data_IF_974245608953
#
_entry.id   IF_974245608953
#
_cell.length_a   1.000
_cell.length_b   1.000
_cell.length_c   1.000
_cell.angle_alpha   90.00
_cell.angle_beta   90.00
_cell.angle_gamma   90.00
#
_symmetry.space_group_name_H-M   'P 1'
#
loop_
_entity.id
_entity.type
_entity.pdbx_description
1 polymer ?
#
# COMPACT_ATOMS: atom_id res chain seq x y z
N UNK A 1 -3.29 -24.68 -7.98
CA UNK A 1 -3.72 -22.61 -7.84
C UNK A 1 -3.23 -22.36 -7.18
N UNK A 2 -2.39 -21.68 -6.40
CA UNK A 2 -1.43 -21.18 -5.53
C UNK A 2 -1.43 -21.74 -4.36
N UNK A 3 -0.51 -22.66 -3.52
CA UNK A 3 -0.47 -23.19 -2.84
C UNK A 3 -0.73 -22.14 -1.70
N UNK A 4 -0.05 -21.12 -1.27
CA UNK A 4 -0.66 -19.85 -0.86
C UNK A 4 -1.07 -18.35 -1.59
N UNK A 5 -2.48 -17.82 -1.85
CA UNK A 5 -2.62 -16.47 -2.58
C UNK A 5 -2.09 -15.29 -1.86
N UNK A 6 -1.60 -15.37 -0.55
CA UNK A 6 -0.80 -14.21 -0.14
C UNK A 6 0.33 -14.03 -0.35
N UNK A 7 1.39 -14.85 -1.49
CA UNK A 7 2.06 -14.54 -2.30
C UNK A 7 2.57 -13.76 -3.05
N UNK A 8 0.93 -14.28 -3.84
CA UNK A 8 1.09 -13.29 -4.81
C UNK A 8 0.39 -11.46 -4.90
N UNK A 9 -0.40 -11.69 -3.51
CA UNK A 9 -0.36 -10.27 -2.99
C UNK A 9 1.02 -9.64 -2.05
N UNK A 10 2.07 -9.98 -1.68
CA UNK A 10 2.85 -9.69 -1.40
C UNK A 10 3.77 -9.43 -2.46
N UNK A 11 3.90 -10.28 -3.46
CA UNK A 11 5.14 -9.92 -4.68
C UNK A 11 3.82 -8.58 -5.58
N UNK A 12 2.59 -8.54 -5.71
CA UNK A 12 2.00 -7.27 -6.37
C UNK A 12 2.36 -6.23 -5.30
N UNK A 13 2.30 -6.19 -3.94
CA UNK A 13 3.12 -5.26 -3.43
C UNK A 13 4.83 -4.92 -3.48
N UNK A 14 5.56 -5.93 -3.95
CA UNK A 14 7.09 -5.29 -4.13
C UNK A 14 7.41 -5.43 -5.35
N UNK A 15 6.51 -5.36 -6.65
CA UNK A 15 6.68 -5.13 -7.59
C UNK A 15 6.43 -3.30 -7.83
N UNK A 16 5.27 -2.57 -7.06
CA UNK A 16 5.70 -1.20 -7.11
C UNK A 16 6.78 -0.83 -6.70
N UNK A 17 7.93 -1.54 -6.46
CA UNK A 17 9.57 -0.48 -5.72
C UNK A 17 9.66 -1.35 -7.54
N UNK A 18 9.44 -1.60 -8.13
CA UNK A 18 10.06 -1.50 -10.08
C UNK A 18 9.68 -0.20 -10.58
N UNK A 19 10.38 0.18 -11.26
CA UNK A 19 10.47 1.41 -11.91
C UNK A 19 10.26 1.52 -13.39
N UNK A 20 8.86 1.84 -13.24
CA UNK A 20 8.14 2.59 -14.28
C UNK A 20 8.80 3.32 -15.28
N UNK A 21 9.32 3.07 -16.83
CA UNK A 21 10.32 3.71 -17.36
C UNK A 21 9.44 5.16 -17.71
N UNK A 22 10.34 5.91 -18.76
CA UNK A 22 9.97 6.98 -18.90
C UNK A 22 8.49 7.07 -19.36
N UNK A 23 7.91 7.98 -18.42
CA UNK A 23 6.44 8.15 -18.33
C UNK A 23 6.18 9.02 -19.18
N UNK A 24 5.14 8.77 -20.52
CA UNK A 24 4.75 9.52 -21.46
C UNK A 24 3.29 9.93 -20.67
N UNK A 25 3.93 11.11 -20.37
CA UNK A 25 2.66 12.21 -19.61
C UNK A 25 1.53 12.47 -20.49
N UNK A 26 1.47 11.87 -21.87
CA UNK A 26 0.49 11.96 -22.94
C UNK A 26 0.00 10.73 -23.13
N UNK A 27 0.18 9.28 -21.78
CA UNK A 27 -0.45 8.38 -21.91
C UNK A 27 -1.63 8.46 -21.26
N UNK A 28 -2.52 8.41 -21.10
CA UNK A 28 -3.94 8.38 -20.30
C UNK A 28 -3.77 7.59 -19.18
N UNK A 29 -3.42 5.52 -19.12
CA UNK A 29 -2.85 4.97 -18.48
C UNK A 29 -1.90 4.93 -18.71
N UNK A 30 -1.03 3.91 -17.96
CA UNK A 30 0.38 3.52 -17.49
C UNK A 30 0.15 2.15 -16.93
N UNK A 31 0.57 1.01 -17.72
CA UNK A 31 0.11 -0.11 -17.20
C UNK A 31 1.98 -0.78 -16.39
N UNK A 32 1.63 -0.39 -15.44
CA UNK A 32 2.93 -1.30 -14.07
C UNK A 32 3.28 -2.75 -13.83
N UNK A 33 3.97 -3.23 -13.65
CA UNK A 33 4.65 -4.24 -13.30
C UNK A 33 3.39 -4.96 -12.26
N UNK A 34 2.94 -4.04 -11.21
CA UNK A 34 2.33 -4.47 -10.23
C UNK A 34 0.74 -4.28 -10.55
N UNK A 35 0.13 -3.39 -11.87
CA UNK A 35 -0.92 -3.76 -11.98
C UNK A 35 -1.20 -5.13 -12.65
N UNK A 36 -0.54 -5.51 -13.44
CA UNK A 36 -0.19 -7.02 -14.09
C UNK A 36 -0.58 -7.77 -12.80
N UNK A 37 0.21 -7.92 -11.74
CA UNK A 37 0.39 -8.97 -10.73
C UNK A 37 -1.08 -8.31 -9.97
N UNK A 38 -1.85 -7.31 -10.28
CA UNK A 38 -2.90 -7.46 -9.18
C UNK A 38 -4.03 -7.62 -10.29
N UNK A 39 -3.84 -7.90 -11.47
CA UNK A 39 -5.18 -8.15 -12.06
C UNK A 39 -5.23 -9.78 -12.60
N UNK A 40 -3.59 -10.91 -12.09
CA UNK A 40 -3.72 -11.84 -11.99
C UNK A 40 -3.99 -12.43 -10.16
N UNK A 41 -4.26 -11.75 -9.56
CA UNK A 41 -4.29 -11.56 -7.86
C UNK A 41 -5.74 -11.85 -8.27
N UNK A 42 -6.42 -10.95 -9.07
CA UNK A 42 -8.21 -10.70 -8.59
C UNK A 42 -8.45 -12.19 -9.80
N UNK A 43 -8.16 -12.52 -10.92
CA UNK A 43 -8.85 -13.50 -11.89
C UNK A 43 -8.19 -14.51 -11.22
N UNK A 44 -7.19 -14.74 -10.36
CA UNK A 44 -6.94 -16.32 -9.57
C UNK A 44 -8.02 -16.66 -8.64
N UNK A 45 -8.33 -15.36 -7.90
CA UNK A 45 -9.08 -15.25 -6.76
C UNK A 45 -10.49 -15.60 -7.04
N UNK A 46 -11.22 -15.02 -8.35
CA UNK A 46 -12.39 -15.29 -8.65
C UNK A 46 -12.69 -16.69 -9.43
N UNK A 47 -11.38 -16.93 -10.24
CA UNK A 47 -11.49 -18.47 -10.20
C UNK A 47 -11.76 -19.66 -9.21
N UNK A 48 -10.76 -19.38 -7.49
CA UNK A 48 -11.27 -20.15 -6.78
C UNK A 48 -12.38 -20.11 -6.21
N UNK A 49 -12.97 -18.58 -6.29
CA UNK A 49 -14.33 -18.75 -5.80
C UNK A 49 -15.65 -18.94 -6.46
N UNK A 50 -15.27 -19.06 -7.94
CA UNK A 50 -16.20 -19.93 -9.02
C UNK A 50 -16.19 -21.37 -9.06
N UNK A 51 -15.12 -21.66 -7.96
CA UNK A 51 -14.87 -23.13 -7.83
C UNK A 51 -15.21 -23.83 -5.87
N UNK A 52 -15.75 -22.46 -5.38
CA UNK A 52 -16.35 -22.87 -4.03
C UNK A 52 -15.07 -22.83 -2.97
N UNK A 53 -13.63 -22.30 -3.49
CA UNK A 53 -13.10 -22.42 -2.60
C UNK A 53 -12.42 -21.21 -1.91
N UNK A 54 -12.68 -20.15 -2.18
CA UNK A 54 -12.86 -18.90 -1.66
C UNK A 54 -13.24 -18.56 -0.53
N UNK A 55 -12.32 -17.99 0.96
CA UNK A 55 -12.86 -18.02 2.07
C UNK A 55 -14.15 -16.82 1.57
N UNK A 56 -15.18 -16.75 2.51
CA UNK A 56 -16.76 -15.51 2.18
C UNK A 56 -15.64 -14.76 3.18
N UNK A 57 -16.05 -13.28 2.47
CA UNK A 57 -16.28 -12.06 3.37
C UNK A 57 -16.75 -11.87 3.88
N UNK A 58 -16.70 -11.15 4.92
CA UNK A 58 -17.75 -10.99 5.73
C UNK A 58 -19.11 -10.12 5.05
N UNK A 59 -19.91 -9.94 5.63
CA UNK A 59 -21.57 -9.37 4.57
C UNK A 59 -21.04 -7.92 5.07
N UNK A 60 -20.63 -7.52 6.38
CA UNK A 60 -20.24 -6.04 6.19
C UNK A 60 -18.70 -5.54 5.51
N UNK A 61 -17.88 -6.68 5.26
CA UNK A 61 -17.01 -6.03 4.01
C UNK A 61 -17.73 -5.95 2.81
N UNK A 62 -18.56 -6.94 2.01
CA UNK A 62 -18.93 -7.06 1.14
C UNK A 62 -20.00 -5.79 0.92
N UNK A 63 -20.89 -5.27 2.26
CA UNK A 63 -22.02 -3.96 1.83
C UNK A 63 -20.86 -2.51 1.84
N UNK A 64 -19.93 -3.01 2.43
CA UNK A 64 -18.43 -1.67 2.34
C UNK A 64 -18.19 -1.69 1.03
N UNK A 65 -17.57 -2.70 0.65
CA UNK A 65 -17.05 -2.79 -1.20
C UNK A 65 -18.19 -2.62 -2.30
N UNK A 66 -19.56 -3.26 -1.94
CA UNK A 66 -20.61 -2.58 -2.44
C UNK A 66 -21.13 -1.36 -2.63
N UNK A 67 -21.03 -0.68 -1.32
CA UNK A 67 -20.89 0.89 -1.16
C UNK A 67 -20.25 1.82 -1.96
N UNK A 68 -19.22 1.26 -2.12
CA UNK A 68 -18.06 1.79 -2.88
C UNK A 68 -18.25 1.70 -4.47
N UNK A 69 -18.28 0.62 -5.00
CA UNK A 69 -18.46 0.03 -6.48
C UNK A 69 -19.95 1.35 -6.44
N UNK A 70 -21.16 1.32 -5.90
CA UNK A 70 -22.30 1.87 -6.27
C UNK A 70 -22.07 3.23 -6.60
N UNK A 71 -21.07 3.94 -5.72
CA UNK A 71 -20.87 5.06 -5.48
C UNK A 71 -20.34 5.72 -6.81
N UNK A 72 -18.87 4.56 -6.61
CA UNK A 72 -18.17 5.04 -8.50
C UNK A 72 -19.08 4.57 -9.47
N UNK A 73 -19.85 3.81 -9.77
CA UNK A 73 -20.99 3.60 -10.51
C UNK A 73 -21.57 5.19 -11.05
N UNK A 74 -22.49 5.59 -9.63
CA UNK A 74 -23.21 6.81 -9.68
C UNK A 74 -22.42 7.64 -10.56
N UNK A 75 -21.44 8.14 -9.88
CA UNK A 75 -19.90 9.26 -10.06
C UNK A 75 -19.65 8.82 -11.47
N UNK A 76 -19.49 7.89 -12.26
CA UNK A 76 -19.46 7.66 -13.45
C UNK A 76 -20.78 8.10 -14.34
N UNK A 77 -22.06 7.44 -13.94
CA UNK A 77 -23.28 7.47 -14.91
C UNK A 77 -23.48 8.82 -14.72
N UNK A 78 -23.09 9.82 -13.64
CA UNK A 78 -23.81 11.25 -13.83
C UNK A 78 -22.87 12.20 -14.48
N UNK A 79 -21.45 11.55 -14.99
CA UNK A 79 -20.38 12.76 -15.05
C UNK A 79 -20.79 13.02 -16.50
N UNK A 80 -20.60 14.53 -16.95
CA UNK A 80 -20.29 14.97 -18.34
C UNK A 80 -20.15 14.16 -19.17
N UNK A 81 -19.53 13.04 -19.53
CA UNK A 81 -18.93 12.03 -20.23
C UNK A 81 -18.96 10.61 -19.80
N UNK A 82 -20.20 9.43 -19.45
CA UNK A 82 -19.71 8.70 -18.97
C UNK A 82 -18.65 7.74 -19.52
N UNK A 83 -18.57 7.65 -21.11
CA UNK A 83 -17.65 6.67 -21.53
C UNK A 83 -16.60 7.08 -21.44
N UNK A 84 -16.23 8.59 -21.82
CA UNK A 84 -14.36 8.73 -20.95
C UNK A 84 -14.28 8.01 -19.83
N UNK A 85 -15.21 8.33 -18.34
CA UNK A 85 -15.22 8.26 -17.43
C UNK A 85 -15.44 6.85 -16.93
N UNK A 86 -15.56 5.61 -17.93
CA UNK A 86 -15.35 4.37 -17.29
C UNK A 86 -14.20 3.77 -17.69
N UNK A 87 -13.21 4.29 -17.42
CA UNK A 87 -11.58 3.97 -17.71
C UNK A 87 -11.42 4.44 -15.95
N UNK A 88 -11.67 5.63 -15.28
CA UNK A 88 -11.58 5.43 -14.05
C UNK A 88 -12.49 4.78 -12.95
N UNK A 89 -13.52 4.10 -13.71
CA UNK A 89 -14.44 3.69 -12.63
C UNK A 89 -14.06 2.12 -13.00
N UNK A 90 -13.30 1.55 -13.77
CA UNK A 90 -12.54 0.62 -13.90
C UNK A 90 -11.25 0.42 -12.84
N UNK A 91 -10.62 1.88 -12.98
CA UNK A 91 -9.51 1.73 -12.23
C UNK A 91 -9.77 1.99 -10.61
N UNK A 92 -10.77 2.36 -10.41
CA UNK A 92 -11.12 2.98 -8.82
C UNK A 92 -11.84 1.47 -8.36
N UNK A 93 -11.93 1.07 -9.22
CA UNK A 93 -12.98 -0.58 -8.49
C UNK A 93 -12.06 -1.14 -8.26
N UNK A 94 -10.52 -1.49 -9.33
CA UNK A 94 -9.87 -2.70 -9.50
C UNK A 94 -9.18 -2.35 -8.37
N UNK A 95 -8.31 -0.87 -8.28
CA UNK A 95 -7.82 -0.43 -6.96
C UNK A 95 -8.31 -0.42 -5.61
N UNK A 96 -9.50 -0.10 -4.89
CA UNK A 96 -10.25 0.06 -4.07
C UNK A 96 -11.35 -1.09 -3.47
N UNK A 97 -11.97 -1.92 -4.61
CA UNK A 97 -12.09 -3.05 -4.03
C UNK A 97 -11.53 -4.52 -4.17
N UNK A 98 -11.91 -4.42 -5.77
CA UNK A 98 -11.06 -5.82 -5.72
C UNK A 98 -9.58 -6.38 -5.44
N UNK A 99 -9.06 -5.30 -5.45
CA UNK A 99 -7.33 -6.09 -5.04
C UNK A 99 -7.50 -6.43 -3.15
N UNK A 100 -8.03 -4.91 -2.59
CA UNK A 100 -8.41 -4.97 -1.10
C UNK A 100 -9.14 -6.23 -1.03
N UNK A 101 -10.25 -6.79 -1.27
CA UNK A 101 -11.34 -7.71 -1.51
C UNK A 101 -10.10 -9.25 -1.47
N UNK A 102 -9.51 -9.32 -2.90
CA UNK A 102 -8.76 -10.44 -2.77
C UNK A 102 -7.35 -10.65 -1.60
N UNK A 103 -6.63 -9.84 -1.26
CA UNK A 103 -6.26 -9.21 -0.12
C UNK A 103 -6.65 -10.11 0.81
N UNK A 104 -7.91 -9.76 1.11
CA UNK A 104 -8.44 -10.10 2.64
C UNK A 104 -8.84 -11.72 2.27
N UNK A 105 -9.02 -11.83 0.88
CA UNK A 105 -9.43 -13.44 0.73
C UNK A 105 -8.33 -14.34 0.56
N UNK A 106 -6.99 -13.83 0.77
CA UNK A 106 -5.94 -14.25 1.08
C UNK A 106 -5.34 -14.58 2.07
N UNK A 107 -5.79 -14.00 2.90
CA UNK A 107 -5.03 -13.98 4.51
C UNK A 107 -6.04 -15.29 5.15
N UNK A 108 -4.92 -16.36 5.19
CA UNK A 108 -5.98 -17.74 6.00
C UNK A 108 -4.85 -18.20 6.99
N UNK A 109 -3.94 -17.80 7.55
CA UNK A 109 -3.16 -17.88 8.74
C UNK A 109 -2.22 -16.19 9.40
N UNK A 110 -2.15 -16.03 10.64
CA UNK A 110 -1.19 -15.22 11.26
C UNK A 110 0.25 -15.14 10.63
N UNK A 111 0.24 -16.17 9.37
CA UNK A 111 1.59 -16.27 8.64
C UNK A 111 1.37 -15.27 7.28
N UNK A 112 0.65 -15.40 6.36
CA UNK A 112 0.12 -14.57 5.63
C UNK A 112 -0.10 -13.06 5.82
N UNK A 113 -0.71 -12.95 7.01
CA UNK A 113 -0.56 -11.31 7.29
C UNK A 113 0.87 -10.96 7.94
N UNK A 114 1.86 -11.92 8.47
CA UNK A 114 3.17 -11.44 8.61
C UNK A 114 3.93 -11.25 7.27
N UNK A 115 3.91 -12.33 6.36
CA UNK A 115 4.33 -12.04 4.79
C UNK A 115 3.53 -10.68 4.07
N UNK A 116 2.24 -10.52 4.41
CA UNK A 116 2.02 -9.05 3.19
C UNK A 116 2.14 -7.89 4.22
N UNK A 117 2.23 -7.88 5.24
CA UNK A 117 2.66 -6.67 6.25
C UNK A 117 4.47 -6.49 6.24
N UNK A 118 4.79 -7.65 6.35
CA UNK A 118 6.41 -7.55 5.93
C UNK A 118 6.84 -7.02 4.90
N UNK A 119 5.90 -7.34 3.37
CA UNK A 119 6.23 -6.84 1.73
C UNK A 119 5.96 -5.18 1.86
N UNK A 120 4.83 -4.84 2.74
CA UNK A 120 4.72 -3.09 2.62
C UNK A 120 6.27 -3.03 3.74
N UNK A 121 6.30 -3.20 4.71
CA UNK A 121 7.82 -3.08 5.38
C UNK A 121 9.17 -3.24 4.14
N UNK A 122 9.26 -3.68 3.35
CA UNK A 122 9.98 -3.66 2.37
C UNK A 122 10.24 -3.15 1.63
N UNK A 123 8.81 -2.65 0.72
CA UNK A 123 8.99 -2.06 -0.23
C UNK A 123 9.13 -0.74 0.90
N UNK A 124 8.72 -0.43 1.70
CA UNK A 124 9.13 0.68 2.19
C UNK A 124 10.16 1.42 2.52
N UNK A 125 11.25 0.04 3.38
CA UNK A 125 12.52 0.20 3.23
C UNK A 125 13.30 0.48 1.84
N UNK A 126 12.96 0.16 0.98
CA UNK A 126 13.46 0.15 -0.41
C UNK A 126 13.27 1.49 -1.04
N UNK A 127 12.07 1.97 -0.80
CA UNK A 127 11.67 3.12 -1.57
C UNK A 127 12.21 3.77 -0.72
N UNK A 128 12.05 4.64 0.71
CA UNK A 128 12.79 5.24 1.51
C UNK A 128 14.22 5.25 1.52
N UNK A 129 15.16 4.54 1.20
CA UNK A 129 16.67 4.09 1.07
C UNK A 129 17.04 5.05 0.32
N UNK A 130 16.10 4.73 -1.34
CA UNK A 130 16.11 5.55 -2.28
C UNK A 130 16.03 6.56 -1.95
N UNK A 131 14.75 7.33 -1.59
CA UNK A 131 14.63 8.80 -1.17
C UNK A 131 15.57 9.41 -0.08
N UNK A 132 15.96 8.58 0.68
CA UNK A 132 17.00 9.06 1.93
C UNK A 132 18.07 9.49 1.07
N UNK A 133 18.88 8.57 0.10
CA UNK A 133 20.10 8.80 -0.81
C UNK A 133 19.67 9.74 -2.04
N UNK A 134 18.37 10.02 -2.40
CA UNK A 134 18.55 11.17 -3.23
C UNK A 134 18.69 12.23 -2.59
N UNK A 135 17.80 12.46 -1.16
CA UNK A 135 18.13 13.79 -0.75
C UNK A 135 19.43 13.99 -0.19
N UNK A 136 20.41 13.44 0.56
CA UNK A 136 21.97 13.45 1.02
C UNK A 136 22.52 13.73 -0.23
N UNK A 137 22.34 13.33 -1.38
CA UNK A 137 23.01 13.40 -2.43
C UNK A 137 22.46 14.44 -3.20
N UNK A 138 21.48 15.11 -2.92
CA UNK A 138 20.90 16.21 -3.89
C UNK A 138 20.50 15.75 -5.38
N UNK A 139 20.28 14.46 -5.50
CA UNK A 139 19.76 14.25 -6.65
C UNK A 139 18.19 14.30 -6.90
N UNK A 140 17.72 14.45 -5.41
CA UNK A 140 15.60 13.97 -5.77
C UNK A 140 15.17 15.19 -5.83
N UNK A 141 13.94 15.62 -6.44
CA UNK A 141 12.90 16.15 -7.08
C UNK A 141 12.93 17.95 -7.18
N UNK A 142 12.94 18.41 -6.95
CA UNK A 142 12.53 20.12 -6.93
C UNK A 142 11.78 20.66 -5.93
N UNK A 143 12.44 20.97 -4.73
CA UNK A 143 11.46 21.45 -3.86
C UNK A 143 12.19 22.73 -2.89
N UNK A 144 11.20 24.21 -3.26
CA UNK A 144 11.69 25.58 -2.94
C UNK A 144 12.63 25.90 -3.93
N UNK A 145 13.00 25.07 -5.62
CA UNK A 145 13.78 25.62 -6.18
C UNK A 145 15.66 24.76 -5.99
N UNK A 146 15.48 23.75 -4.73
CA UNK A 146 16.41 22.84 -4.97
C UNK A 146 16.17 21.11 -5.06
N UNK A 147 17.23 20.72 -5.24
CA UNK A 147 16.78 19.19 -5.92
C UNK A 147 17.03 18.42 -4.76
N UNK A 148 16.34 18.28 -3.69
CA UNK A 148 16.66 17.73 -1.77
C UNK A 148 15.30 17.09 -2.11
N UNK A 149 13.85 17.07 -2.39
CA UNK A 149 12.77 16.13 -2.38
C UNK A 149 12.99 14.44 -2.59
N UNK A 150 13.29 14.18 -1.27
CA UNK A 150 12.86 12.35 -1.59
C UNK A 150 11.76 12.07 -2.33
N UNK A 151 11.62 11.26 -3.33
CA UNK A 151 10.58 11.09 -4.36
C UNK A 151 10.71 8.96 -5.00
N UNK A 152 11.51 8.23 -3.63
CA UNK A 152 11.74 7.05 -4.28
C UNK A 152 12.60 6.71 -5.68
N UNK A 153 11.68 5.50 -6.12
CA UNK A 153 11.84 5.26 -7.41
C UNK A 153 10.65 6.05 -8.48
N UNK A 154 9.68 6.12 -7.99
CA UNK A 154 8.77 7.03 -8.52
C UNK A 154 9.01 7.87 -9.34
N UNK A 155 9.94 9.26 -9.27
CA UNK A 155 10.48 9.98 -9.51
C UNK A 155 9.42 11.33 -9.19
N UNK A 156 10.33 12.47 -10.34
CA UNK A 156 9.91 13.66 -9.81
C UNK A 156 8.48 13.92 -10.43
N UNK A 157 7.35 13.07 -11.14
CA UNK A 157 6.23 13.33 -12.27
C UNK A 157 5.33 12.57 -10.70
N UNK A 158 6.00 11.77 -9.58
CA UNK A 158 5.03 11.44 -8.63
C UNK A 158 5.54 11.63 -7.95
N UNK A 159 5.76 12.69 -6.42
CA UNK A 159 6.42 13.33 -5.81
C UNK A 159 5.20 12.80 -4.54
N UNK A 160 4.05 12.39 -4.33
CA UNK A 160 3.47 11.66 -3.46
C UNK A 160 3.79 10.27 -3.31
N UNK A 161 3.76 9.31 -4.37
CA UNK A 161 4.03 7.79 -4.06
C UNK A 161 4.84 7.21 -3.02
N UNK A 162 5.86 7.76 -2.95
CA UNK A 162 7.29 7.01 -1.83
C UNK A 162 6.39 7.65 -0.37
N UNK A 163 6.20 8.70 -0.35
CA UNK A 163 5.50 9.43 1.02
C UNK A 163 4.05 8.37 1.67
N UNK A 164 3.63 8.06 0.49
CA UNK A 164 2.17 7.11 0.82
C UNK A 164 2.89 5.54 1.34
N UNK A 165 3.58 4.97 0.19
CA UNK A 165 4.31 3.76 0.45
C UNK A 165 5.34 3.74 1.73
N UNK A 166 6.07 4.53 2.22
CA UNK A 166 6.68 4.86 3.46
C UNK A 166 5.76 4.91 4.65
N UNK A 167 4.58 5.71 4.59
CA UNK A 167 3.69 5.69 5.69
C UNK A 167 2.92 4.36 5.51
N UNK A 168 2.49 3.87 5.03
CA UNK A 168 2.12 2.46 4.63
C UNK A 168 2.88 1.01 5.28
N UNK A 169 4.02 1.18 4.95
CA UNK A 169 5.33 0.51 5.53
C UNK A 169 5.48 0.84 6.93
N UNK A 170 5.45 1.80 7.87
CA UNK A 170 5.81 2.76 8.85
C UNK A 170 4.36 1.80 9.33
N UNK A 171 4.04 1.68 9.17
CA UNK A 171 2.40 1.32 9.71
C UNK A 171 2.23 -0.07 10.24
N UNK A 172 2.63 -0.73 8.81
CA UNK A 172 2.82 -2.13 8.99
C UNK A 172 3.99 -2.87 9.84
N UNK A 173 4.87 -1.56 9.73
CA UNK A 173 6.08 -2.49 10.72
C UNK A 173 5.85 -2.01 12.37
N UNK A 174 5.43 -1.23 12.89
CA UNK A 174 4.57 -0.75 13.74
C UNK A 174 3.67 -1.84 14.58
N UNK A 175 2.69 -2.37 13.51
CA UNK A 175 1.40 -3.26 13.63
C UNK A 175 1.67 -4.80 14.36
N UNK A 176 3.21 -5.22 13.24
CA UNK A 176 4.33 -6.11 13.19
C UNK A 176 5.16 -6.10 14.63
N UNK A 177 5.58 -5.51 15.15
CA UNK A 177 6.51 -4.91 16.30
C UNK A 177 5.58 -5.15 17.74
N UNK A 178 4.28 -4.31 17.26
CA UNK A 178 3.51 -4.52 18.49
C UNK A 178 2.54 -5.69 18.34
N UNK A 179 2.58 -6.52 17.27
CA UNK A 179 1.64 -8.28 17.43
C UNK A 179 2.64 -8.92 18.57
N UNK A 180 4.28 -8.59 17.99
CA UNK A 180 5.78 -9.47 19.01
C UNK A 180 5.27 -8.91 20.17
N UNK A 181 4.39 -8.34 21.00
CA UNK A 181 4.31 -8.21 22.74
C UNK A 181 3.86 -9.28 23.56
N UNK A 182 3.68 -10.44 23.02
CA UNK A 182 3.03 -11.23 23.71
C UNK A 182 3.82 -12.07 24.10
N UNK A 183 3.37 -13.22 24.86
CA UNK A 183 3.90 -14.39 25.59
C UNK A 183 4.83 -15.38 24.13
N UNK A 184 4.32 -15.34 23.26
CA UNK A 184 4.90 -16.04 21.84
C UNK A 184 5.60 -15.30 21.46
N UNK A 185 6.08 -13.87 21.43
CA UNK A 185 6.50 -13.15 20.76
C UNK A 185 7.84 -13.02 20.21
N UNK A 186 8.67 -12.24 19.29
CA UNK A 186 9.90 -12.72 19.35
C UNK A 186 11.13 -11.38 19.66
N UNK A 187 11.25 -10.78 20.68
CA UNK A 187 11.90 -9.93 20.89
C UNK A 187 12.65 -9.53 19.37
N UNK A 188 14.01 -9.98 18.89
CA UNK A 188 14.72 -9.65 17.77
C UNK A 188 13.74 -8.62 16.88
N UNK A 189 12.87 -9.47 16.44
CA UNK A 189 12.25 -9.37 15.16
C UNK A 189 11.03 -8.14 15.41
N UNK A 190 10.57 -8.06 17.46
CA UNK A 190 10.17 -6.64 17.58
C UNK A 190 11.16 -5.47 17.58
N UNK A 191 11.84 -5.80 18.06
CA UNK A 191 13.24 -4.47 17.93
C UNK A 191 13.39 -3.90 16.62
N UNK A 192 13.63 -5.21 15.56
CA UNK A 192 13.84 -4.79 13.73
C UNK A 192 13.08 -4.26 13.53
N UNK A 193 11.71 -4.23 13.66
CA UNK A 193 10.01 -3.75 13.61
C UNK A 193 10.08 -1.77 13.86
N UNK A 194 10.60 -2.02 14.91
CA UNK A 194 10.50 -1.10 15.72
C UNK A 194 11.83 0.49 14.80
N UNK A 195 12.90 -0.62 14.69
CA UNK A 195 13.98 -0.07 14.39
C UNK A 195 13.71 0.66 12.53
N UNK A 196 12.84 -0.09 11.91
CA UNK A 196 12.29 0.12 10.46
C UNK A 196 11.13 0.95 10.35
N UNK A 197 10.70 1.07 11.45
CA UNK A 197 9.20 1.89 11.48
C UNK A 197 9.89 3.68 12.40
N UNK A 198 11.23 3.47 12.80
CA UNK A 198 12.51 4.71 12.73
C UNK A 198 12.87 5.34 11.92
N UNK A 199 13.31 4.26 11.26
CA UNK A 199 14.24 4.72 10.07
C UNK A 199 13.43 5.14 9.20
N UNK A 200 11.94 4.61 8.92
CA UNK A 200 10.94 5.05 7.68
C UNK A 200 10.66 7.07 8.26
N UNK A 201 10.50 7.07 9.41
CA UNK A 201 10.20 8.44 9.70
C UNK A 201 11.23 9.21 8.86
N UNK A 202 12.71 9.38 8.72
CA UNK A 202 13.70 9.90 8.15
C UNK A 202 13.21 10.36 6.56
N UNK A 203 12.79 9.39 5.72
CA UNK A 203 12.70 9.67 4.24
C UNK A 203 10.82 10.44 4.25
N UNK A 204 10.14 10.06 5.63
CA UNK A 204 8.94 10.58 5.18
C UNK A 204 8.94 12.36 5.60
N UNK A 205 9.75 12.65 6.54
CA UNK A 205 9.95 14.04 6.53
C UNK A 205 10.96 14.74 5.32
N UNK A 206 12.12 14.23 4.68
CA UNK A 206 12.41 14.63 3.54
C UNK A 206 11.46 14.46 2.68
N UNK A 207 10.24 13.94 2.39
CA UNK A 207 9.46 13.96 0.86
C UNK A 207 8.94 15.25 1.26
N UNK A 208 8.90 16.23 2.42
CA UNK A 208 8.49 17.53 2.34
C UNK A 208 7.15 17.07 2.24
N UNK A 209 5.92 16.22 2.17
CA UNK A 209 4.60 15.70 2.32
C UNK A 209 3.42 16.33 3.54
N UNK A 210 3.80 17.51 4.02
CA UNK A 210 2.43 17.50 5.00
C UNK A 210 1.42 16.88 5.36
N UNK A 211 0.90 16.51 4.10
CA UNK A 211 -0.21 15.68 4.08
C UNK A 211 0.13 13.92 4.58
N UNK A 212 1.23 13.90 3.91
CA UNK A 212 1.54 12.56 4.22
C UNK A 212 2.03 11.82 5.85
N UNK A 213 2.52 13.23 6.45
CA UNK A 213 2.63 13.42 8.05
C UNK A 213 1.69 13.51 8.22
N UNK A 214 0.30 14.45 8.65
CA UNK A 214 -0.73 14.30 9.18
C UNK A 214 -1.55 13.12 9.32
N UNK A 215 -1.66 12.50 7.76
CA UNK A 215 -2.40 10.97 8.04
C UNK A 215 -1.66 9.81 8.58
N UNK A 216 -0.51 10.13 8.49
CA UNK A 216 0.29 8.70 9.14
C UNK A 216 0.06 8.90 10.91
N UNK A 217 0.20 10.39 10.72
CA UNK A 217 0.49 10.46 12.60
C UNK A 217 -1.34 10.04 12.77
N UNK A 218 -2.19 10.14 12.18
CA UNK A 218 -3.43 10.06 12.43
C UNK A 218 -3.74 8.20 12.57
N UNK A 219 -3.37 7.90 11.64
CA UNK A 219 -3.41 6.56 11.51
C UNK A 219 -2.27 5.61 12.46
N UNK A 220 -0.91 6.22 12.53
CA UNK A 220 -0.34 5.86 14.19
C UNK A 220 -1.18 5.62 15.56
N UNK A 221 -1.82 7.09 15.40
CA UNK A 221 -2.90 7.50 16.72
C UNK A 221 -3.41 5.91 16.74
N UNK A 222 -4.21 5.89 15.90
CA UNK A 222 -5.29 4.73 16.05
C UNK A 222 -4.70 3.56 15.78
N UNK A 223 -4.13 3.45 15.47
CA UNK A 223 -3.24 2.38 15.65
C UNK A 223 -2.19 1.82 17.28
N UNK A 224 -2.35 2.81 17.33
CA UNK A 224 -1.75 2.62 18.81
C UNK A 224 -2.92 2.47 19.68
N UNK A 225 -3.70 3.08 20.03
CA UNK A 225 -5.42 3.23 20.75
C UNK A 225 -5.75 1.65 20.11
N UNK A 226 -5.64 1.42 19.58
CA UNK A 226 -5.94 -0.24 19.26
C UNK A 226 -5.57 -1.00 19.32
N UNK A 227 -4.49 -0.98 19.56
CA UNK A 227 -3.42 -1.85 19.86
C UNK A 227 -3.31 -1.96 21.56
N UNK A 228 -3.35 -1.07 22.22
CA UNK A 228 -3.63 -0.98 23.77
C UNK A 228 -3.51 1.10 23.90
N UNK A 229 -4.47 1.07 24.66
CA UNK A 229 -5.07 2.45 25.03
C UNK A 229 -3.50 3.60 26.17
N UNK A 230 -3.15 2.39 26.73
CA UNK A 230 -1.95 2.70 27.63
C UNK A 230 -1.16 3.58 26.71
N UNK A 231 -0.96 2.98 25.88
CA UNK A 231 0.26 3.04 24.61
C UNK A 231 0.61 4.58 24.13
N UNK A 232 -0.60 5.25 24.17
CA UNK A 232 -1.21 6.44 23.25
C UNK A 232 -0.89 7.44 24.43
N UNK A 233 -0.31 7.55 25.96
CA UNK A 233 -0.40 8.39 27.03
C UNK A 233 1.44 8.06 27.21
#
# INVERSE_FOLDING_TARGET
MLARPSLLAAATVLLVCVPAGEKDVTAAVHVTAADLASLALVALTAVDLLRGRAPALSRTAGALFGAVVCSAAVATVASIDPVASLTGFVRLVQVFVLVPACVLAALRDRYDQRLILGSFVLAALIEGAVGADQYLTKTGASYTGQPIRAVGTFGALDIMAMSTVVSFGLLAALALGLAERGPGGSRPLRLAMFAAAAFLTFPLAVSFSRGSWIACAVAVTVLVLRADARLAV
#
